data_IF_029883283219
#
_entry.id   IF_029883283219
#
_cell.length_a   1.000
_cell.length_b   1.000
_cell.length_c   1.000
_cell.angle_alpha   90.00
_cell.angle_beta   90.00
_cell.angle_gamma   90.00
#
_symmetry.space_group_name_H-M   'P 1'
#
loop_
_entity.id
_entity.type
_entity.pdbx_description
1 polymer ?
#
# COMPACT_ATOMS: atom_id res chain seq x y z
N UNK A 1 18.66 -78.00 -40.11
CA UNK A 1 17.59 -77.66 -39.94
C UNK A 1 17.21 -76.42 -39.04
N UNK A 2 17.87 -75.30 -39.15
CA UNK A 2 17.68 -73.32 -38.25
C UNK A 2 16.83 -74.11 -36.94
N UNK A 3 17.26 -74.01 -36.10
CA UNK A 3 16.47 -73.52 -34.65
C UNK A 3 15.61 -72.07 -35.03
N UNK A 4 14.13 -71.98 -34.88
CA UNK A 4 13.61 -70.83 -34.49
C UNK A 4 13.45 -70.14 -33.44
N UNK A 5 14.64 -69.47 -33.36
CA UNK A 5 14.11 -67.92 -32.31
C UNK A 5 13.45 -67.50 -32.28
N UNK A 6 12.46 -67.50 -31.59
CA UNK A 6 11.59 -66.08 -31.04
C UNK A 6 11.45 -65.37 -31.27
N UNK A 7 11.25 -64.11 -31.45
CA UNK A 7 11.35 -62.79 -31.71
C UNK A 7 10.59 -61.82 -30.30
N UNK A 8 10.21 -62.74 -29.53
CA UNK A 8 9.58 -62.04 -28.46
C UNK A 8 10.62 -61.34 -27.43
N UNK A 9 11.89 -61.90 -27.13
CA UNK A 9 12.66 -61.20 -26.23
C UNK A 9 13.25 -59.90 -26.56
N UNK A 10 13.64 -59.83 -28.02
CA UNK A 10 13.49 -58.04 -28.38
C UNK A 10 12.62 -57.19 -27.91
N UNK A 11 11.67 -57.71 -28.32
CA UNK A 11 10.38 -56.30 -27.90
C UNK A 11 9.66 -56.20 -26.49
N UNK A 12 10.20 -57.12 -25.85
CA UNK A 12 10.75 -56.58 -24.29
C UNK A 12 11.64 -55.93 -24.02
N UNK A 13 12.62 -55.70 -24.57
CA UNK A 13 14.15 -54.81 -24.08
C UNK A 13 13.86 -53.09 -24.66
N UNK A 14 12.53 -53.34 -25.56
CA UNK A 14 12.62 -52.14 -26.31
C UNK A 14 11.53 -51.69 -25.34
N UNK A 15 10.13 -52.34 -24.87
CA UNK A 15 9.62 -51.52 -24.21
C UNK A 15 9.84 -50.89 -23.21
N UNK A 16 10.91 -51.90 -22.32
CA UNK A 16 11.52 -51.50 -21.07
C UNK A 16 12.34 -49.96 -21.08
N UNK A 17 12.91 -49.81 -22.52
CA UNK A 17 13.77 -48.49 -22.61
C UNK A 17 13.00 -47.43 -23.03
N UNK A 18 11.61 -47.54 -23.43
CA UNK A 18 10.59 -46.74 -24.02
C UNK A 18 10.64 -46.28 -22.57
N UNK A 19 9.91 -47.13 -21.32
CA UNK A 19 9.59 -46.40 -20.02
C UNK A 19 10.57 -45.88 -19.81
N UNK A 20 12.03 -45.74 -19.48
CA UNK A 20 12.67 -44.89 -18.27
C UNK A 20 13.42 -43.49 -19.43
N UNK A 21 12.71 -43.27 -20.41
CA UNK A 21 13.02 -42.44 -21.22
C UNK A 21 12.00 -41.08 -20.97
N UNK A 22 11.11 -41.71 -19.95
CA UNK A 22 10.10 -40.44 -19.79
C UNK A 22 9.83 -39.62 -18.57
N UNK A 23 11.47 -40.14 -17.54
CA UNK A 23 11.86 -39.99 -16.05
C UNK A 23 12.69 -38.15 -16.43
N UNK A 24 12.11 -37.75 -17.60
CA UNK A 24 12.89 -36.16 -17.33
C UNK A 24 12.06 -35.61 -16.43
N UNK A 25 12.56 -35.47 -15.05
CA UNK A 25 12.70 -34.68 -13.80
C UNK A 25 12.39 -33.25 -14.71
N UNK A 26 11.38 -32.58 -14.67
CA UNK A 26 11.65 -30.98 -15.01
C UNK A 26 11.93 -30.20 -13.70
N UNK A 27 13.46 -30.28 -13.52
CA UNK A 27 13.78 -29.39 -12.76
C UNK A 27 13.48 -27.95 -13.02
N UNK A 28 12.01 -27.49 -12.53
CA UNK A 28 11.73 -26.74 -12.22
C UNK A 28 12.31 -25.68 -11.58
N UNK A 29 13.49 -24.89 -11.81
CA UNK A 29 14.46 -24.37 -10.58
C UNK A 29 12.85 -23.13 -10.53
N UNK A 30 12.31 -23.68 -9.56
CA UNK A 30 11.21 -22.18 -9.04
C UNK A 30 11.92 -21.37 -8.15
N UNK A 31 12.28 -19.97 -8.85
CA UNK A 31 12.74 -19.02 -8.34
C UNK A 31 11.79 -18.76 -6.92
N UNK A 32 12.72 -19.28 -5.66
CA UNK A 32 12.20 -19.26 -4.09
C UNK A 32 11.32 -18.10 -4.05
N UNK A 33 10.01 -18.12 -3.84
CA UNK A 33 9.35 -16.91 -3.92
C UNK A 33 9.35 -16.38 -2.58
N UNK A 34 10.56 -15.11 -2.45
CA UNK A 34 10.96 -14.83 -1.19
C UNK A 34 9.60 -13.94 -0.01
N UNK A 35 8.68 -13.51 -0.94
CA UNK A 35 6.85 -13.61 -0.31
C UNK A 35 6.17 -14.51 -0.53
N UNK A 36 5.05 -14.24 0.36
CA UNK A 36 4.10 -15.57 0.46
C UNK A 36 3.03 -14.89 0.69
N UNK A 37 2.26 -14.95 -0.22
CA UNK A 37 0.39 -14.61 -0.02
C UNK A 37 -0.55 -15.11 1.60
N UNK A 38 -0.53 -14.32 2.31
CA UNK A 38 -1.20 -14.38 3.56
C UNK A 38 -2.99 -14.47 3.77
N UNK A 39 -3.71 -15.47 3.69
CA UNK A 39 -5.23 -15.11 3.64
C UNK A 39 -5.94 -13.89 4.65
N UNK A 40 -6.90 -13.44 3.83
CA UNK A 40 -7.50 -12.43 4.87
C UNK A 40 -7.83 -13.08 6.04
N UNK A 41 -8.43 -14.55 6.17
CA UNK A 41 -8.90 -15.42 6.89
C UNK A 41 -7.76 -15.34 8.40
N UNK A 42 -6.49 -15.50 7.74
CA UNK A 42 -5.04 -15.55 8.99
C UNK A 42 -4.70 -14.41 9.13
N UNK A 43 -4.94 -13.28 8.74
CA UNK A 43 -4.52 -11.84 8.68
C UNK A 43 -5.19 -11.08 9.67
N UNK A 44 -6.48 -11.17 9.41
CA UNK A 44 -7.91 -10.32 9.79
C UNK A 44 -7.61 -8.82 8.89
N UNK A 45 -6.89 -9.04 8.00
CA UNK A 45 -6.89 -7.50 6.89
C UNK A 45 -8.06 -7.74 5.77
N UNK A 46 -9.34 -7.22 5.51
CA UNK A 46 -10.29 -7.31 4.64
C UNK A 46 -10.13 -6.35 4.18
N UNK A 47 -9.63 -4.93 4.06
CA UNK A 47 -9.51 -3.73 3.40
C UNK A 47 -9.34 -3.98 1.80
N UNK A 48 -10.53 -3.48 0.60
CA UNK A 48 -10.52 -3.29 -0.10
C UNK A 48 -10.84 -2.01 -0.32
N UNK A 49 -10.22 -0.93 -1.34
CA UNK A 49 -10.48 0.06 -1.84
C UNK A 49 -11.12 0.02 -3.38
N UNK A 50 -12.92 -0.24 -3.10
CA UNK A 50 -13.29 -0.68 -4.35
C UNK A 50 -13.70 0.66 -4.63
N UNK A 51 -13.71 1.04 -5.93
CA UNK A 51 -14.19 1.77 -6.91
C UNK A 51 -14.92 1.33 -7.95
N UNK A 52 -16.03 2.51 -8.15
CA UNK A 52 -17.15 2.01 -8.83
C UNK A 52 -17.61 3.15 -9.50
N UNK A 53 -17.11 3.09 -10.68
CA UNK A 53 -17.97 3.69 -12.23
C UNK A 53 -19.01 4.00 -12.26
N UNK A 54 -19.61 5.45 -12.35
CA UNK A 54 -20.51 5.65 -12.83
C UNK A 54 -20.71 6.64 -14.24
N UNK A 55 -21.71 6.98 -15.27
CA UNK A 55 -21.61 7.77 -15.87
C UNK A 55 -21.75 9.06 -15.70
N UNK A 56 -22.05 9.68 -14.50
CA UNK A 56 -21.47 10.92 -13.68
C UNK A 56 -19.93 10.67 -12.86
N UNK A 57 -19.31 9.99 -12.64
CA UNK A 57 -18.30 9.52 -11.78
C UNK A 57 -17.39 8.44 -12.57
N UNK A 58 -16.59 9.05 -13.39
CA UNK A 58 -15.95 8.25 -14.26
C UNK A 58 -14.19 8.84 -14.70
N UNK A 59 -13.51 8.01 -15.08
CA UNK A 59 -12.26 8.58 -15.94
C UNK A 59 -12.28 9.66 -16.76
N UNK A 60 -13.28 9.90 -17.20
CA UNK A 60 -13.23 10.95 -18.53
C UNK A 60 -14.34 12.13 -17.78
N UNK A 61 -14.58 12.04 -16.94
CA UNK A 61 -15.30 13.68 -15.92
C UNK A 61 -14.05 13.86 -14.76
N UNK A 62 -13.62 12.39 -14.48
CA UNK A 62 -12.52 12.72 -13.45
C UNK A 62 -11.06 12.04 -14.18
N UNK A 63 -9.83 13.19 -14.26
CA UNK A 63 -9.17 11.80 -14.77
C UNK A 63 -7.78 11.19 -14.01
N UNK A 64 -8.15 11.64 -12.61
CA UNK A 64 -7.52 11.25 -11.48
C UNK A 64 -8.21 10.30 -10.75
N UNK A 65 -9.80 9.23 -11.33
CA UNK A 65 -10.58 8.70 -10.47
C UNK A 65 -10.49 7.09 -9.79
N UNK A 66 -8.66 6.85 -10.34
CA UNK A 66 -8.21 5.61 -10.53
C UNK A 66 -6.82 5.67 -9.68
N UNK A 67 -6.44 7.11 -9.62
CA UNK A 67 -5.65 7.39 -8.86
C UNK A 67 -6.10 7.51 -7.08
N UNK A 68 -4.87 6.98 -5.93
CA UNK A 68 -5.57 6.92 -4.92
C UNK A 68 -5.50 6.57 -4.15
N UNK A 69 -5.89 5.77 -2.65
CA UNK A 69 -5.49 5.31 -1.82
C UNK A 69 -4.25 5.07 -1.82
N UNK A 70 -3.72 3.99 -0.48
CA UNK A 70 -2.43 4.19 0.07
C UNK A 70 -2.49 3.60 1.79
N UNK A 71 -1.09 3.19 1.66
CA UNK A 71 -0.97 2.59 2.66
C UNK A 71 -0.08 3.63 3.91
N UNK A 72 -0.18 3.70 5.34
CA UNK A 72 0.94 3.80 6.07
C UNK A 72 1.22 2.34 6.96
N UNK A 73 2.65 2.03 7.08
CA UNK A 73 2.77 0.83 8.47
C UNK A 73 3.58 1.69 9.58
N UNK A 74 3.60 1.60 10.68
CA UNK A 74 4.33 2.18 11.74
C UNK A 74 3.68 1.60 13.17
N UNK A 75 4.51 1.58 14.44
CA UNK A 75 4.22 1.33 15.16
C UNK A 75 3.21 2.37 16.01
N UNK A 76 2.28 2.21 16.11
CA UNK A 76 1.15 3.28 16.69
C UNK A 76 0.68 3.41 18.11
N UNK A 77 1.57 2.88 18.88
CA UNK A 77 1.02 2.43 20.33
C UNK A 77 2.21 1.73 21.01
N UNK A 78 3.26 2.20 20.46
CA UNK A 78 4.93 2.05 20.80
C UNK A 78 4.84 0.74 21.13
N UNK A 79 3.97 -0.48 20.72
CA UNK A 79 4.43 -2.12 21.70
C UNK A 79 5.50 -2.91 21.04
N UNK A 80 6.11 -2.51 19.89
CA UNK A 80 7.21 -2.85 18.85
C UNK A 80 6.60 -3.84 17.61
N UNK A 81 5.41 -3.36 17.67
CA UNK A 81 5.10 -3.96 16.11
C UNK A 81 4.32 -3.02 15.30
N UNK A 82 4.30 -2.98 14.22
CA UNK A 82 4.33 -2.32 13.10
C UNK A 82 2.73 -2.54 12.94
N UNK A 83 1.64 -1.36 13.21
CA UNK A 83 0.16 -1.10 12.97
C UNK A 83 -0.16 -0.42 11.41
N UNK A 84 -1.03 -0.81 11.00
CA UNK A 84 -1.42 -1.01 9.28
C UNK A 84 -2.69 0.31 9.43
N UNK A 85 -2.71 1.38 8.55
CA UNK A 85 -3.31 2.06 8.00
C UNK A 85 -3.59 2.46 6.56
N UNK A 86 -5.12 1.87 5.89
CA UNK A 86 -5.64 2.26 4.80
C UNK A 86 -6.19 3.18 4.74
N UNK A 87 -5.86 4.27 3.75
CA UNK A 87 -6.68 5.35 3.26
C UNK A 87 -7.91 4.65 1.89
N UNK A 88 -8.88 4.91 2.24
CA UNK A 88 -10.05 4.41 0.77
C UNK A 88 -10.50 5.97 0.38
N UNK A 89 -10.55 5.45 -1.22
CA UNK A 89 -11.50 6.58 -1.87
C UNK A 89 -12.33 6.65 -1.85
N UNK A 90 -13.53 5.88 -2.16
CA UNK A 90 -14.87 5.79 -2.09
C UNK A 90 -15.40 4.63 -0.94
N UNK A 91 -14.69 3.74 -0.57
CA UNK A 91 -14.57 3.09 1.03
C UNK A 91 -13.82 4.04 1.85
N UNK A 92 -14.27 3.38 3.18
CA UNK A 92 -13.95 4.14 4.49
C UNK A 92 -12.28 3.89 4.53
N UNK A 93 -11.67 4.98 5.09
CA UNK A 93 -10.38 4.33 5.90
C UNK A 93 -10.65 3.21 6.34
N UNK A 94 -9.29 2.45 7.13
CA UNK A 94 -9.28 1.47 8.35
C UNK A 94 -7.93 1.48 8.82
N UNK A 95 -8.10 1.40 9.93
CA UNK A 95 -6.64 1.50 11.26
C UNK A 95 -6.51 0.06 11.71
N UNK A 96 -5.70 -1.02 10.98
CA UNK A 96 -5.61 -1.95 11.87
C UNK A 96 -4.55 -1.82 12.75
N UNK A 97 -4.32 -2.74 14.16
CA UNK A 97 -3.63 -2.75 15.13
C UNK A 97 -3.17 -4.21 15.28
N UNK A 98 -1.97 -4.57 14.99
CA UNK A 98 -1.39 -5.74 15.14
C UNK A 98 -1.04 -6.08 16.47
N UNK A 99 -1.20 -7.57 16.29
CA UNK A 99 -1.38 -8.74 17.38
C UNK A 99 -0.70 -9.39 17.74
N UNK A 100 0.56 -9.76 17.05
CA UNK A 100 1.73 -10.40 16.53
C UNK A 100 1.27 -11.35 15.39
N UNK A 101 2.37 -12.09 15.19
CA UNK A 101 1.85 -13.32 14.98
C UNK A 101 0.98 -12.87 13.08
N UNK A 102 1.25 -12.05 12.34
CA UNK A 102 0.24 -11.43 11.58
C UNK A 102 -0.85 -11.13 11.44
N UNK A 103 -1.33 -11.03 12.71
CA UNK A 103 -2.82 -11.24 12.85
C UNK A 103 -3.06 -9.59 13.66
N UNK A 104 -4.30 -9.09 13.03
CA UNK A 104 -4.65 -7.72 13.21
C UNK A 104 -6.07 -7.32 13.74
N UNK A 105 -6.13 -6.72 14.31
CA UNK A 105 -7.16 -6.15 14.78
C UNK A 105 -7.91 -4.69 14.17
N UNK A 106 -9.01 -4.52 13.07
CA UNK A 106 -9.48 -3.29 12.67
C UNK A 106 -10.56 -2.29 14.09
N UNK A 107 -9.64 -1.54 14.65
CA UNK A 107 -9.31 -0.58 15.65
C UNK A 107 -10.20 0.51 15.46
N UNK A 108 -10.81 0.99 13.83
CA UNK A 108 -10.68 2.44 13.21
C UNK A 108 -11.84 2.87 13.68
N UNK A 109 -12.44 2.24 14.34
CA UNK A 109 -13.75 3.06 15.08
C UNK A 109 -13.40 3.11 16.26
N UNK A 110 -12.85 2.20 17.18
CA UNK A 110 -12.14 2.16 18.52
C UNK A 110 -11.00 3.34 18.74
N UNK A 111 -10.23 3.50 17.71
CA UNK A 111 -9.68 5.01 17.81
C UNK A 111 -10.58 6.23 17.40
N UNK A 112 -11.67 6.41 17.33
CA UNK A 112 -12.21 7.43 17.04
C UNK A 112 -12.11 8.02 15.57
N UNK A 113 -11.57 7.39 14.80
CA UNK A 113 -11.58 7.43 13.20
C UNK A 113 -13.27 7.30 12.50
N UNK A 114 -14.04 8.09 12.97
CA UNK A 114 -15.34 8.16 12.27
C UNK A 114 -15.43 9.50 11.35
N UNK A 115 -14.74 10.30 10.48
CA UNK A 115 -15.08 10.62 9.46
C UNK A 115 -15.03 10.02 8.49
N UNK A 116 -15.79 9.51 8.30
CA UNK A 116 -15.86 8.56 6.34
C UNK A 116 -16.15 9.96 5.47
N UNK A 117 -14.99 10.46 5.65
CA UNK A 117 -14.23 11.40 4.80
C UNK A 117 -13.83 10.21 3.29
N UNK A 118 -15.13 10.23 2.57
CA UNK A 118 -15.12 9.60 1.26
C UNK A 118 -14.25 10.74 0.47
N UNK A 119 -12.67 10.57 0.19
CA UNK A 119 -12.38 11.92 -0.60
C UNK A 119 -11.54 10.85 -0.95
N UNK A 120 -10.68 10.94 -2.63
CA UNK A 120 -10.08 10.77 -2.88
C UNK A 120 -8.62 11.72 -2.69
N UNK A 121 -7.92 10.49 -2.17
CA UNK A 121 -6.59 10.17 -1.09
C UNK A 121 -5.41 10.33 -2.00
N UNK A 122 -4.58 10.96 -2.67
CA UNK A 122 -2.88 10.60 -3.22
C UNK A 122 -2.17 9.79 -2.34
N UNK A 123 -1.56 10.11 -1.08
CA UNK A 123 -1.14 9.25 -0.42
C UNK A 123 -1.74 9.44 1.63
N UNK A 124 -0.47 8.64 1.99
CA UNK A 124 -0.86 8.85 3.22
C UNK A 124 0.33 8.20 4.40
N UNK A 125 1.09 8.40 5.25
CA UNK A 125 2.30 8.35 5.93
C UNK A 125 1.96 8.35 7.45
N UNK A 126 2.83 7.51 8.45
CA UNK A 126 2.90 8.09 9.86
C UNK A 126 4.10 8.65 10.31
N UNK A 127 3.93 9.65 10.99
CA UNK A 127 5.18 10.21 11.73
C UNK A 127 4.78 10.81 12.86
N UNK A 128 5.57 10.93 14.09
CA UNK A 128 5.60 11.92 15.29
C UNK A 128 5.65 13.07 15.05
N UNK A 129 4.47 14.18 14.65
CA UNK A 129 4.50 15.38 14.15
C UNK A 129 5.02 16.21 15.30
N UNK A 130 4.68 16.27 16.43
CA UNK A 130 4.93 17.16 17.22
C UNK A 130 5.93 16.90 18.83
N UNK A 131 6.74 15.46 17.94
CA UNK A 131 7.78 14.96 18.70
C UNK A 131 7.23 14.40 19.96
N UNK A 132 6.17 13.86 20.42
CA UNK A 132 5.66 13.69 21.49
C UNK A 132 5.61 12.03 21.92
N UNK A 133 6.56 11.52 20.37
CA UNK A 133 6.69 10.14 21.27
C UNK A 133 5.81 8.95 20.28
N UNK A 134 4.61 9.57 19.79
CA UNK A 134 3.51 8.41 19.29
C UNK A 134 3.29 9.09 17.29
N UNK A 135 3.33 8.09 16.64
CA UNK A 135 3.28 8.13 15.36
C UNK A 135 1.57 8.76 15.27
N UNK A 136 1.62 10.12 14.60
CA UNK A 136 0.45 10.49 13.77
C UNK A 136 -0.36 10.06 12.55
N UNK A 137 -1.27 10.47 11.59
CA UNK A 137 -1.71 9.82 10.78
C UNK A 137 -1.59 11.23 9.29
N UNK A 138 -0.78 11.62 8.96
CA UNK A 138 -0.50 12.86 7.72
C UNK A 138 -1.43 11.71 6.37
N UNK A 139 -2.41 12.60 5.65
CA UNK A 139 -2.93 12.20 4.58
C UNK A 139 -3.36 13.55 3.38
N UNK A 140 -2.95 13.31 2.00
CA UNK A 140 -3.38 14.27 1.41
C UNK A 140 -4.82 14.07 0.53
N UNK A 141 -5.63 14.79 0.51
CA UNK A 141 -6.79 15.03 -0.19
C UNK A 141 -6.78 15.24 -1.50
N UNK A 142 -6.87 14.68 -2.83
CA UNK A 142 -7.20 15.39 -4.15
C UNK A 142 -8.62 15.89 -4.19
N UNK A 143 -8.63 16.86 -4.92
CA UNK A 143 -9.51 17.69 -5.46
C UNK A 143 -9.83 18.74 -4.02
N UNK A 144 -9.48 18.48 -2.96
CA UNK A 144 -10.02 19.35 -2.08
C UNK A 144 -8.67 20.59 -1.71
N UNK A 145 -7.08 19.66 -2.04
CA UNK A 145 -6.10 20.16 -2.33
C UNK A 145 -5.44 20.80 -0.76
N UNK A 146 -5.80 19.58 0.11
CA UNK A 146 -5.63 19.73 1.63
C UNK A 146 -4.87 18.55 2.30
N UNK A 147 -4.07 18.84 3.07
CA UNK A 147 -3.14 17.92 3.76
C UNK A 147 -4.20 17.95 5.50
N UNK A 148 -4.30 16.62 5.69
CA UNK A 148 -5.06 16.25 6.51
C UNK A 148 -4.35 15.76 7.85
N UNK A 149 -4.22 16.70 8.75
CA UNK A 149 -3.42 15.72 10.18
C UNK A 149 -4.31 14.96 10.96
N UNK A 150 -4.12 13.61 11.30
CA UNK A 150 -5.09 12.72 12.16
C UNK A 150 -4.10 12.91 13.38
N UNK A 151 -4.30 13.73 14.27
CA UNK A 151 -3.28 13.15 15.45
C UNK A 151 -3.92 12.49 16.64
N UNK A 152 -2.70 11.03 17.41
CA UNK A 152 -2.74 10.26 18.01
C UNK A 152 -1.97 11.27 19.48
N UNK A 153 -3.44 11.24 20.42
CA UNK A 153 -3.37 11.93 21.84
C UNK A 153 -3.23 11.21 22.62
N UNK A 154 -3.38 9.86 22.54
CA UNK A 154 -3.05 8.82 23.29
C UNK A 154 -3.48 7.29 22.83
N UNK A 155 -2.28 6.35 22.53
CA UNK A 155 -2.91 5.30 21.51
C UNK A 155 -3.81 4.53 22.00
N UNK A 156 -4.94 3.51 21.02
CA UNK A 156 -4.75 4.36 19.59
C UNK A 156 -5.69 5.26 19.69
N UNK A 157 -6.10 6.57 20.43
CA UNK A 157 -6.82 7.59 20.68
C UNK A 157 -6.36 8.74 18.94
N UNK A 158 -7.27 8.21 18.20
CA UNK A 158 -6.83 8.97 16.73
C UNK A 158 -8.53 10.56 16.57
N UNK A 159 -7.71 11.82 16.85
CA UNK A 159 -8.55 12.82 16.42
C UNK A 159 -8.21 13.63 15.35
N UNK A 160 -9.14 14.55 14.83
CA UNK A 160 -8.79 15.37 13.67
C UNK A 160 -7.88 16.21 14.24
N UNK A 161 -6.40 16.21 13.67
CA UNK A 161 -5.93 17.98 14.01
C UNK A 161 -5.79 19.09 12.89
N UNK A 162 -5.17 19.31 12.35
CA UNK A 162 -4.59 20.81 11.41
C UNK A 162 -5.06 20.17 10.11
N UNK A 163 -5.78 21.16 9.54
CA UNK A 163 -5.81 20.93 7.86
C UNK A 163 -4.82 22.04 6.76
N UNK A 164 -3.77 21.67 6.00
CA UNK A 164 -3.32 22.63 5.62
C UNK A 164 -3.88 22.69 4.54
N UNK A 165 -3.58 23.83 3.47
CA UNK A 165 -4.14 24.39 1.89
C UNK A 165 -2.83 24.81 1.37
N UNK A 166 -2.19 23.90 0.68
CA UNK A 166 -1.17 24.12 -0.10
C UNK A 166 -2.17 25.04 -1.30
N UNK A 167 -1.08 26.07 -1.58
CA UNK A 167 -1.13 27.26 -2.79
C UNK A 167 -1.18 26.35 -4.16
N UNK A 168 -0.90 25.10 -4.58
CA UNK A 168 -0.56 24.63 -6.03
C UNK A 168 -1.64 23.05 -5.86
N UNK A 169 -2.04 23.09 -7.01
CA UNK A 169 -3.21 21.45 -6.98
C UNK A 169 -1.93 20.36 -6.38
N UNK A 170 -2.14 20.07 -5.88
CA UNK A 170 -1.06 18.59 -5.46
C UNK A 170 -2.08 17.53 -6.07
N UNK A 171 -1.39 16.85 -7.14
CA UNK A 171 -1.21 15.69 -7.99
C UNK A 171 -0.87 14.53 -7.26
N UNK A 172 0.20 14.68 -6.52
CA UNK A 172 1.16 13.58 -5.69
C UNK A 172 1.63 14.30 -4.60
N UNK A 173 1.49 13.28 -3.55
CA UNK A 173 2.33 14.30 -2.37
C UNK A 173 3.09 12.56 -1.54
N UNK A 174 4.57 12.99 -1.77
CA UNK A 174 5.55 11.65 -1.21
C UNK A 174 5.73 12.52 0.37
N UNK A 175 5.25 12.03 1.13
CA UNK A 175 5.46 12.15 2.75
C UNK A 175 6.52 11.34 2.50
N UNK A 176 7.54 12.30 3.18
CA UNK A 176 8.89 11.36 3.58
C UNK A 176 9.85 11.50 5.00
N UNK A 177 8.92 10.71 5.95
CA UNK A 177 10.01 11.22 6.93
C UNK A 177 11.22 10.93 7.39
N UNK A 178 12.41 11.84 6.58
CA UNK A 178 13.46 11.89 6.30
C UNK A 178 14.50 11.65 7.76
N UNK A 179 14.90 10.60 8.58
CA UNK A 179 15.31 10.07 9.45
C UNK A 179 14.36 10.25 11.02
N UNK A 180 14.04 9.23 11.84
CA UNK A 180 13.24 9.61 12.89
C UNK A 180 13.43 11.32 14.12
N UNK A 181 13.98 12.42 13.46
CA UNK A 181 14.30 13.44 14.35
C UNK A 181 13.24 14.19 14.72
N UNK A 182 11.66 13.81 14.40
CA UNK A 182 10.58 14.94 14.87
C UNK A 182 10.14 15.85 14.14
N UNK A 183 10.75 16.08 12.81
CA UNK A 183 10.49 16.62 11.64
C UNK A 183 9.92 15.97 10.65
N UNK A 184 8.69 16.54 10.21
CA UNK A 184 7.84 15.65 8.70
C UNK A 184 8.35 17.09 7.77
N UNK A 185 9.20 16.22 6.72
CA UNK A 185 9.18 17.10 5.44
C UNK A 185 7.96 16.66 4.48
N UNK A 186 7.44 17.20 4.09
CA UNK A 186 6.25 16.72 3.38
C UNK A 186 6.02 17.63 1.71
N UNK A 187 6.82 16.57 0.82
CA UNK A 187 7.30 16.66 -0.64
C UNK A 187 5.96 16.69 -1.15
N UNK A 188 5.45 17.99 -2.32
CA UNK A 188 4.28 18.07 -2.82
C UNK A 188 4.70 18.37 -3.61
N UNK A 189 4.51 17.53 -4.93
CA UNK A 189 4.84 17.53 -6.20
C UNK A 189 3.61 17.68 -6.88
N UNK A 190 3.83 19.08 -8.25
CA UNK A 190 2.45 18.96 -8.89
C UNK A 190 2.39 18.69 -10.49
N UNK A 191 1.67 17.90 -10.93
CA UNK A 191 1.68 17.50 -12.55
C UNK A 191 1.29 18.68 -13.29
N UNK A 192 1.15 19.77 -13.16
CA UNK A 192 0.09 20.39 -14.25
C UNK A 192 1.11 21.36 -14.60
N UNK A 193 2.15 21.55 -14.42
CA UNK A 193 3.12 22.53 -14.62
C UNK A 193 4.01 21.43 -15.07
N UNK A 194 4.09 20.57 -15.57
CA UNK A 194 5.18 19.83 -16.18
C UNK A 194 5.78 19.83 -17.25
N UNK A 195 4.65 20.87 -18.75
CA UNK A 195 5.09 20.46 -19.85
C UNK A 195 6.43 21.65 -19.98
N UNK A 196 6.10 22.85 -19.57
CA UNK A 196 6.87 23.76 -19.34
C UNK A 196 8.52 23.89 -18.64
N UNK A 197 7.87 23.77 -17.59
CA UNK A 197 8.59 23.69 -16.11
C UNK A 197 9.90 22.47 -16.19
N UNK A 198 9.69 21.34 -16.86
CA UNK A 198 10.75 20.22 -16.41
C UNK A 198 11.62 20.52 -17.76
N UNK A 199 11.77 21.26 -18.90
CA UNK A 199 12.68 22.18 -19.61
C UNK A 199 13.59 22.89 -18.58
N UNK A 200 13.43 23.27 -17.56
CA UNK A 200 13.84 24.55 -16.73
C UNK A 200 14.47 23.91 -15.76
N UNK A 201 13.98 22.72 -15.49
CA UNK A 201 14.61 21.74 -13.90
C UNK A 201 14.15 23.44 -12.81
N UNK A 202 13.03 24.13 -12.47
CA UNK A 202 12.63 24.57 -11.46
C UNK A 202 11.05 24.12 -11.14
N UNK A 203 11.17 23.34 -10.34
CA UNK A 203 10.45 22.19 -9.66
C UNK A 203 9.80 23.48 -8.55
N UNK A 204 9.18 24.26 -8.12
CA UNK A 204 8.65 24.23 -7.18
C UNK A 204 8.50 23.86 -5.51
N UNK A 205 9.10 23.40 -4.72
CA UNK A 205 9.00 22.47 -3.36
C UNK A 205 8.37 23.86 -2.44
N UNK A 206 6.97 23.58 -1.94
CA UNK A 206 6.53 24.43 -0.88
C UNK A 206 7.18 23.20 0.15
N UNK A 207 7.92 23.44 1.35
CA UNK A 207 8.26 23.01 2.59
C UNK A 207 7.41 23.37 3.48
N UNK A 208 6.70 22.42 3.74
CA UNK A 208 5.75 22.79 5.03
C UNK A 208 6.23 22.39 6.49
N UNK A 209 6.29 23.20 7.33
CA UNK A 209 6.80 22.70 8.86
C UNK A 209 5.43 22.46 9.75
N UNK A 210 4.73 21.12 9.67
CA UNK A 210 3.77 20.37 10.86
C UNK A 210 4.04 21.42 12.01
N UNK A 211 5.28 21.05 12.74
CA UNK A 211 5.49 21.48 14.29
C UNK A 211 4.97 23.01 14.70
N UNK A 212 4.71 23.92 13.89
CA UNK A 212 4.09 25.73 14.14
C UNK A 212 2.67 25.32 13.85
N UNK A 213 2.14 23.64 13.85
CA UNK A 213 0.78 24.32 13.92
C UNK A 213 0.09 23.25 15.02
#
# INVERSE_FOLDING_TARGET
MYPSSTPTVFIGLCLIFLFSACHREKTEQSAQAQFSLLPAEKTHIDFNNVIEESPRVNVMSYQYFYNGGGVSVGDLNNDGLDDIYFSGNMTPAKLYLNKGNMQFEDITLKAGITEIELSWKTGVTMADVNGDGYLDIVGVRDGANTIRLLRNIKPPVIKIGASIYPNLFSAFTAINNGVHTGDIDIEINNLRDSYEKVRSNKYQKEKFFLNEL
#
